data_IF_031804065335
#
_entry.id   IF_031804065335
#
_cell.length_a   1.000
_cell.length_b   1.000
_cell.length_c   1.000
_cell.angle_alpha   90.00
_cell.angle_beta   90.00
_cell.angle_gamma   90.00
#
_symmetry.space_group_name_H-M   'P 1'
#
loop_
_entity.id
_entity.type
_entity.pdbx_description
1 polymer ?
#
# COMPACT_ATOMS: atom_id res chain seq x y z
N UNK A 1 -7.63 -11.83 -26.88
CA UNK A 1 -8.21 -11.82 -25.38
C UNK A 1 -7.97 -10.26 -25.81
N UNK A 2 -9.58 -10.04 -25.27
CA UNK A 2 -9.59 -8.63 -25.50
C UNK A 2 -8.71 -7.54 -24.33
N UNK A 3 -8.62 -6.19 -24.40
CA UNK A 3 -7.99 -5.60 -23.39
C UNK A 3 -9.17 -5.64 -21.98
N UNK A 4 -10.17 -5.59 -22.09
CA UNK A 4 -11.33 -5.62 -20.87
C UNK A 4 -11.02 -7.10 -20.48
N UNK A 5 -11.29 -8.09 -21.68
CA UNK A 5 -11.22 -9.43 -20.93
C UNK A 5 -9.22 -10.03 -19.85
N UNK A 6 -8.94 -9.28 -20.65
CA UNK A 6 -7.49 -9.37 -19.65
C UNK A 6 -7.48 -8.48 -18.25
N UNK A 7 -8.32 -7.01 -17.96
CA UNK A 7 -7.96 -6.32 -16.86
C UNK A 7 -8.91 -7.02 -16.29
N UNK A 8 -10.13 -7.98 -16.70
CA UNK A 8 -10.67 -8.80 -15.58
C UNK A 8 -10.25 -9.41 -14.97
N UNK A 9 -9.79 -10.45 -16.24
CA UNK A 9 -9.05 -11.68 -15.76
C UNK A 9 -7.67 -11.41 -14.64
N UNK A 10 -6.72 -10.60 -14.37
CA UNK A 10 -6.23 -10.04 -13.75
C UNK A 10 -6.93 -9.64 -12.51
N UNK A 11 -7.94 -8.96 -12.98
CA UNK A 11 -8.56 -8.39 -11.35
C UNK A 11 -9.00 -9.69 -10.70
N UNK A 12 -9.88 -11.04 -11.19
CA UNK A 12 -9.87 -11.63 -10.43
C UNK A 12 -8.79 -12.61 -9.69
N UNK A 13 -7.26 -12.36 -10.59
CA UNK A 13 -6.47 -13.21 -9.54
C UNK A 13 -5.81 -12.38 -8.44
N UNK A 14 -6.09 -10.88 -8.61
CA UNK A 14 -5.73 -9.83 -7.50
C UNK A 14 -6.73 -9.92 -6.35
N UNK A 15 -8.23 -10.17 -6.77
CA UNK A 15 -8.91 -10.61 -6.02
C UNK A 15 -9.04 -12.18 -5.07
N UNK A 16 -8.79 -13.13 -5.99
CA UNK A 16 -8.37 -14.37 -4.79
C UNK A 16 -7.25 -14.20 -4.34
N UNK A 17 -6.55 -13.65 -4.40
CA UNK A 17 -5.00 -13.41 -3.47
C UNK A 17 -5.68 -12.86 -2.41
N UNK A 18 -6.50 -11.91 -2.30
CA UNK A 18 -6.70 -11.27 -1.26
C UNK A 18 -8.13 -12.02 -0.21
N UNK A 19 -8.75 -12.94 -1.11
CA UNK A 19 -9.58 -13.38 -0.25
C UNK A 19 -9.28 -15.03 0.37
N UNK A 20 -8.09 -15.36 -0.17
CA UNK A 20 -7.19 -16.31 0.11
C UNK A 20 -6.39 -15.94 1.73
N UNK A 21 -5.76 -14.80 1.69
CA UNK A 21 -5.44 -13.72 2.57
C UNK A 21 -6.14 -13.30 3.27
N UNK A 22 -7.51 -13.08 3.47
CA UNK A 22 -8.20 -12.61 4.30
C UNK A 22 -8.14 -13.21 5.94
N UNK A 23 -8.43 -14.04 6.07
CA UNK A 23 -8.59 -14.67 7.64
C UNK A 23 -7.53 -14.32 7.85
N UNK A 24 -5.97 -15.00 7.46
CA UNK A 24 -4.85 -14.56 7.80
C UNK A 24 -4.67 -12.46 8.31
N UNK A 25 -5.60 -11.52 7.46
CA UNK A 25 -5.40 -10.43 7.65
C UNK A 25 -5.97 -10.27 8.71
N UNK A 26 -7.03 -10.88 9.08
CA UNK A 26 -8.14 -10.68 10.31
C UNK A 26 -7.65 -11.14 11.46
N UNK A 27 -6.59 -12.10 11.55
CA UNK A 27 -5.85 -12.31 12.41
C UNK A 27 -4.18 -11.26 13.20
N UNK A 28 -3.95 -11.17 12.31
CA UNK A 28 -2.36 -10.39 11.85
C UNK A 28 -2.98 -8.81 12.69
N UNK A 29 -4.16 -8.64 12.01
CA UNK A 29 -4.93 -7.04 12.28
C UNK A 29 -5.85 -6.85 13.14
N UNK A 30 -6.19 -8.04 14.23
CA UNK A 30 -6.88 -8.22 14.97
C UNK A 30 -7.52 -7.09 16.00
N UNK A 31 -6.65 -5.88 16.41
CA UNK A 31 -6.75 -4.69 16.66
C UNK A 31 -7.31 -3.94 15.84
N UNK A 32 -7.59 -3.31 14.48
CA UNK A 32 -7.80 -2.71 13.29
C UNK A 32 -9.37 -2.50 13.56
N UNK A 33 -9.94 -1.45 13.39
CA UNK A 33 -11.69 -1.94 13.51
C UNK A 33 -12.06 -2.35 11.73
N UNK A 34 -11.22 -2.49 10.78
CA UNK A 34 -11.51 -2.96 9.46
C UNK A 34 -11.03 -4.22 9.73
N UNK A 35 -10.14 -4.99 10.78
CA UNK A 35 -9.04 -6.54 10.88
C UNK A 35 -8.33 -6.64 9.90
N UNK A 36 -7.82 -5.70 9.37
CA UNK A 36 -7.27 -5.36 8.52
C UNK A 36 -7.34 -5.55 6.65
N UNK A 37 -8.41 -5.79 6.52
CA UNK A 37 -9.06 -6.26 5.34
C UNK A 37 -8.49 -5.25 4.45
N UNK A 38 -8.66 -3.89 4.20
CA UNK A 38 -7.61 -3.19 2.83
C UNK A 38 -6.50 -3.40 2.70
N UNK A 39 -6.00 -4.40 3.35
CA UNK A 39 -4.43 -4.77 3.76
C UNK A 39 -4.06 -6.57 3.11
N UNK A 40 -5.45 -7.35 3.10
CA UNK A 40 -5.54 -8.50 2.89
C UNK A 40 -4.91 -8.65 1.25
N UNK A 41 -5.23 -7.76 -0.15
CA UNK A 41 -4.42 -7.99 -1.36
C UNK A 41 -2.82 -7.90 -1.46
N UNK A 42 -2.58 -6.64 -0.86
CA UNK A 42 -0.64 -6.84 -0.80
C UNK A 42 -0.56 -7.85 -0.06
N UNK A 43 -1.22 -8.22 1.83
CA UNK A 43 -0.67 -9.18 2.24
C UNK A 43 -0.26 -11.26 1.62
N UNK A 44 -1.82 -11.13 0.99
CA UNK A 44 -1.49 -12.12 -0.05
C UNK A 44 -0.35 -12.27 -1.24
N UNK A 45 -0.21 -10.90 -1.77
CA UNK A 45 0.66 -10.98 -2.70
C UNK A 45 2.03 -11.15 -2.36
N UNK A 46 2.23 -10.55 -1.11
CA UNK A 46 3.54 -10.70 -0.31
C UNK A 46 4.51 -12.32 0.22
N UNK A 47 3.14 -12.50 0.86
CA UNK A 47 3.30 -14.08 1.58
C UNK A 47 3.42 -15.10 0.79
N UNK A 48 2.41 -15.28 -0.41
CA UNK A 48 2.65 -16.02 -1.86
C UNK A 48 4.17 -16.07 -2.30
N UNK A 49 4.23 -14.55 -3.26
CA UNK A 49 5.44 -14.52 -3.43
C UNK A 49 6.90 -14.81 -2.95
N UNK A 50 6.59 -14.07 -1.31
CA UNK A 50 7.98 -14.63 -0.93
C UNK A 50 8.06 -15.76 -0.57
N UNK A 51 7.44 -16.62 -0.42
CA UNK A 51 7.04 -18.71 0.28
C UNK A 51 7.74 -19.13 -1.33
N UNK A 52 7.46 -18.24 -2.48
CA UNK A 52 7.42 -19.18 -3.44
C UNK A 52 9.24 -18.67 -4.34
N UNK A 53 8.85 -17.43 -4.26
CA UNK A 53 11.11 -16.71 -4.02
C UNK A 53 11.70 -17.57 -3.04
N UNK A 54 11.19 -17.84 -2.27
CA UNK A 54 12.64 -18.43 -1.42
C UNK A 54 12.51 -19.90 -1.85
N UNK A 55 11.34 -20.74 -1.77
CA UNK A 55 11.39 -22.30 -2.31
C UNK A 55 11.99 -22.16 -3.79
N UNK A 56 12.00 -21.52 -4.65
CA UNK A 56 12.78 -21.38 -5.64
C UNK A 56 13.98 -21.20 -5.84
N UNK A 57 14.32 -20.04 -5.04
CA UNK A 57 16.10 -20.06 -4.88
C UNK A 57 17.03 -21.04 -3.91
N UNK A 58 16.04 -21.85 -3.19
CA UNK A 58 16.45 -23.06 -2.51
C UNK A 58 16.59 -24.51 -3.74
N UNK A 59 15.73 -24.11 -4.79
CA UNK A 59 15.73 -25.14 -5.93
C UNK A 59 14.52 -26.16 -5.81
N UNK A 60 13.35 -25.84 -4.47
CA UNK A 60 12.58 -27.09 -4.22
C UNK A 60 11.20 -26.69 -5.36
N UNK A 61 10.93 -25.21 -5.49
CA UNK A 61 9.78 -25.30 -6.96
C UNK A 61 10.66 -24.28 -7.97
N UNK A 62 9.62 -24.59 -8.89
CA UNK A 62 10.36 -23.75 -10.08
C UNK A 62 9.60 -22.58 -9.79
N UNK A 63 9.95 -21.52 -10.40
CA UNK A 63 9.30 -20.27 -10.95
C UNK A 63 8.47 -20.33 -12.29
N UNK A 64 7.45 -21.06 -12.26
CA UNK A 64 6.86 -21.32 -13.12
C UNK A 64 5.20 -21.56 -12.95
N UNK A 65 3.86 -21.49 -13.61
CA UNK A 65 2.61 -21.00 -13.48
C UNK A 65 1.90 -22.54 -12.40
N UNK A 66 2.76 -23.29 -12.63
CA UNK A 66 2.40 -24.52 -11.29
C UNK A 66 3.20 -23.77 -10.09
N UNK A 67 4.45 -23.51 -9.46
CA UNK A 67 5.05 -22.98 -8.77
C UNK A 67 3.94 -21.77 -7.77
N UNK A 68 3.30 -20.58 -8.97
CA UNK A 68 2.82 -20.01 -8.57
C UNK A 68 1.11 -20.27 -8.12
N UNK A 69 0.32 -21.24 -8.60
CA UNK A 69 -0.52 -21.96 -7.84
C UNK A 69 -0.37 -22.56 -6.29
N UNK A 70 0.80 -23.43 -6.44
CA UNK A 70 1.15 -23.95 -5.08
C UNK A 70 1.48 -23.03 -4.32
N UNK A 71 1.95 -22.34 -4.84
CA UNK A 71 2.38 -20.75 -3.83
C UNK A 71 0.72 -19.95 -2.81
N UNK A 72 -0.16 -20.10 -4.10
CA UNK A 72 -1.51 -19.55 -3.72
C UNK A 72 -2.08 -20.56 -2.94
N UNK A 73 -2.26 -22.11 -2.63
CA UNK A 73 -2.19 -23.06 -2.15
C UNK A 73 -1.52 -23.10 -1.34
N UNK A 74 -0.46 -22.80 -0.36
CA UNK A 74 0.03 -22.49 0.45
C UNK A 74 -0.08 -21.52 0.89
N UNK A 75 -0.87 -20.68 0.67
CA UNK A 75 -1.05 -19.40 1.21
C UNK A 75 -2.66 -19.79 1.99
N UNK A 76 -3.39 -20.56 1.23
CA UNK A 76 -4.68 -20.83 1.48
C UNK A 76 -4.84 -21.68 2.79
N UNK A 77 -3.77 -22.83 2.84
CA UNK A 77 -3.83 -23.56 3.32
C UNK A 77 -3.19 -23.16 4.99
N UNK A 78 -1.76 -21.95 5.15
CA UNK A 78 -1.67 -21.17 6.48
C UNK A 78 -3.14 -20.36 6.73
N UNK A 79 -3.32 -20.10 6.05
CA UNK A 79 -4.61 -18.38 6.34
C UNK A 79 -5.64 -19.93 7.14
N UNK A 80 -6.16 -21.00 6.33
CA UNK A 80 -7.54 -21.74 6.99
C UNK A 80 -6.69 -22.32 8.21
N UNK A 81 -5.39 -22.72 7.98
CA UNK A 81 -5.10 -23.45 9.34
C UNK A 81 -4.87 -22.31 10.77
N UNK A 82 -4.82 -21.34 10.15
CA UNK A 82 -4.78 -20.18 11.44
C UNK A 82 -6.10 -19.98 12.06
N UNK A 83 -7.13 -19.91 11.46
CA UNK A 83 -8.39 -19.44 11.46
C UNK A 83 -9.22 -20.96 11.93
N UNK A 84 -8.76 -22.01 11.57
CA UNK A 84 -9.79 -23.30 11.81
C UNK A 84 -10.34 -23.35 13.10
N UNK A 85 -9.56 -23.14 14.29
CA UNK A 85 -10.31 -23.23 15.60
C UNK A 85 -11.02 -21.41 15.86
N UNK A 86 -11.48 -21.10 15.20
CA UNK A 86 -12.05 -19.09 14.70
C UNK A 86 -12.72 -19.12 13.68
N UNK A 87 -13.13 -19.97 13.22
CA UNK A 87 -13.52 -19.91 11.56
C UNK A 87 -14.92 -19.43 11.95
N UNK A 88 -15.97 -19.78 12.81
CA UNK A 88 -17.40 -19.24 12.82
C UNK A 88 -17.43 -17.77 13.52
N UNK A 89 -16.38 -17.48 14.67
CA UNK A 89 -15.93 -16.03 14.58
C UNK A 89 -15.75 -15.31 13.43
N UNK A 90 -14.76 -15.50 12.63
CA UNK A 90 -14.39 -15.14 11.80
C UNK A 90 -15.67 -14.72 10.55
N UNK A 91 -15.96 -15.88 10.30
CA UNK A 91 -17.53 -15.69 9.36
C UNK A 91 -18.67 -14.91 9.89
N UNK A 92 -18.77 -14.91 10.92
CA UNK A 92 -19.97 -13.87 12.11
C UNK A 92 -19.39 -12.46 11.52
N UNK A 93 -18.16 -12.38 11.61
CA UNK A 93 -17.31 -11.01 11.44
C UNK A 93 -17.50 -10.93 10.28
N UNK A 94 -17.29 -11.45 9.02
CA UNK A 94 -17.30 -11.13 7.73
C UNK A 94 -18.69 -11.00 7.22
N UNK A 95 -19.91 -11.47 7.94
CA UNK A 95 -20.77 -11.61 7.40
C UNK A 95 -21.82 -10.14 8.24
N UNK A 96 -21.27 -9.74 9.17
CA UNK A 96 -21.91 -8.71 9.98
C UNK A 96 -21.13 -7.08 9.38
N UNK A 97 -19.73 -7.47 8.99
CA UNK A 97 -19.09 -6.24 8.25
C UNK A 97 -18.57 -6.15 6.89
N UNK A 98 -19.86 -6.77 6.11
CA UNK A 98 -19.79 -7.09 4.63
C UNK A 98 -20.41 -5.98 3.76
N UNK A 99 -20.82 -4.96 4.30
CA UNK A 99 -20.76 -2.83 3.91
C UNK A 99 -19.67 -2.47 3.84
N UNK A 100 -18.84 -2.91 5.14
CA UNK A 100 -17.59 -2.17 5.12
C UNK A 100 -16.83 -3.31 3.98
N UNK A 101 -16.58 -4.39 3.94
CA UNK A 101 -16.18 -5.26 2.64
C UNK A 101 -16.25 -4.80 1.63
N UNK A 102 -17.58 -4.53 1.08
CA UNK A 102 -18.30 -4.26 -0.06
C UNK A 102 -17.67 -2.54 -0.03
N UNK A 103 -17.26 -1.85 0.45
CA UNK A 103 -17.12 -0.67 0.29
C UNK A 103 -15.14 -0.89 0.05
N UNK A 104 -14.41 -1.12 0.97
CA UNK A 104 -13.45 -1.31 0.69
C UNK A 104 -13.33 -2.11 -0.88
N UNK A 105 -13.57 -2.86 -0.95
CA UNK A 105 -13.72 -3.53 -2.44
C UNK A 105 -14.30 -2.40 -3.40
N UNK A 106 -15.26 -1.62 -3.21
CA UNK A 106 -15.53 -0.82 -4.34
C UNK A 106 -14.39 0.33 -4.84
N UNK A 107 -13.86 0.70 -3.33
CA UNK A 107 -12.43 1.76 -3.26
C UNK A 107 -11.56 0.95 -4.46
N UNK A 108 -11.54 -0.34 -4.42
CA UNK A 108 -10.06 -0.68 -4.53
C UNK A 108 -10.71 -1.04 -6.22
N UNK A 109 -11.83 -1.56 -6.67
CA UNK A 109 -11.85 -1.36 -8.01
C UNK A 109 -12.52 -0.58 -8.75
N UNK A 110 -12.71 0.78 -8.33
CA UNK A 110 -13.02 1.29 -8.64
C UNK A 110 -11.72 2.25 -9.08
N UNK A 111 -10.80 1.84 -8.33
CA UNK A 111 -9.36 2.70 -8.65
C UNK A 111 -8.63 2.10 -9.50
N UNK A 112 -8.70 0.74 -9.70
CA UNK A 112 -8.22 -0.24 -10.27
C UNK A 112 -8.99 0.21 -11.90
N UNK A 113 -9.92 0.43 -12.18
CA UNK A 113 -10.90 0.81 -13.52
C UNK A 113 -10.29 1.95 -14.07
N UNK A 114 -10.34 2.89 -12.53
CA UNK A 114 -9.81 4.25 -13.31
C UNK A 114 -8.28 4.29 -13.66
N UNK A 115 -7.76 3.71 -12.89
CA UNK A 115 -5.47 3.10 -13.48
C UNK A 115 -5.56 2.22 -15.33
N UNK A 116 -6.59 1.67 -15.09
CA UNK A 116 -6.88 0.78 -16.24
C UNK A 116 -7.14 1.89 -17.62
N UNK A 117 -8.20 2.60 -17.42
CA UNK A 117 -8.44 4.02 -17.90
C UNK A 117 -7.40 4.56 -18.69
N UNK A 118 -6.63 5.13 -17.66
CA UNK A 118 -6.10 6.06 -17.37
C UNK A 118 -4.60 5.76 -18.67
N UNK A 119 -4.26 4.50 -18.28
CA UNK A 119 -2.77 3.25 -18.91
C UNK A 119 -3.55 3.11 -20.52
N UNK A 120 -5.03 3.06 -20.78
CA UNK A 120 -5.19 3.02 -22.11
C UNK A 120 -5.01 3.65 -22.82
N UNK A 121 -5.06 5.09 -22.24
CA UNK A 121 -4.68 6.47 -23.06
C UNK A 121 -3.62 6.52 -24.01
N UNK A 122 -2.32 6.09 -23.03
CA UNK A 122 -1.28 6.13 -23.44
C UNK A 122 -0.23 4.37 -22.57
N UNK A 123 -0.40 3.31 -23.51
CA UNK A 123 0.01 2.36 -23.20
C UNK A 123 1.33 2.00 -23.01
N UNK A 124 1.85 2.65 -23.88
CA UNK A 124 3.18 2.69 -24.74
C UNK A 124 4.02 2.52 -23.00
N UNK A 125 5.49 1.52 -23.75
CA UNK A 125 6.31 1.41 -22.52
C UNK A 125 7.74 1.60 -23.66
N UNK A 126 8.08 2.97 -23.31
CA UNK A 126 9.33 3.46 -24.49
C UNK A 126 9.97 4.55 -24.11
N UNK A 127 9.28 5.27 -22.96
CA UNK A 127 10.05 6.37 -22.18
C UNK A 127 10.97 6.21 -20.96
N UNK A 128 12.15 6.81 -20.73
CA UNK A 128 12.11 6.43 -19.37
C UNK A 128 13.10 4.97 -19.45
N UNK A 129 12.87 4.85 -17.97
CA UNK A 129 12.88 3.59 -17.35
C UNK A 129 12.01 2.29 -17.63
N UNK A 130 10.84 2.34 -18.33
CA UNK A 130 9.77 1.82 -18.58
C UNK A 130 10.06 0.36 -19.54
N UNK A 131 11.80 0.90 -20.65
CA UNK A 131 11.96 -0.53 -21.33
C UNK A 131 13.00 -1.14 -20.06
N UNK A 132 13.50 -0.65 -19.38
CA UNK A 132 14.50 -1.51 -18.70
C UNK A 132 13.73 -2.31 -17.59
N UNK A 133 12.45 -1.84 -17.15
CA UNK A 133 11.66 -2.46 -15.74
C UNK A 133 10.71 -3.92 -16.69
N UNK A 134 10.23 -3.53 -18.31
CA UNK A 134 9.80 -4.60 -18.76
C UNK A 134 10.83 -5.73 -19.43
N UNK A 135 11.99 -5.42 -19.43
CA UNK A 135 13.29 -6.21 -19.50
C UNK A 135 13.43 -7.12 -19.04
N UNK A 136 13.52 -6.60 -16.83
CA UNK A 136 13.35 -7.14 -16.02
C UNK A 136 12.07 -8.13 -15.64
N UNK A 137 10.97 -7.63 -16.01
CA UNK A 137 9.65 -8.39 -16.05
C UNK A 137 9.72 -9.44 -16.67
N UNK A 138 10.79 -9.54 -18.08
CA UNK A 138 10.62 -10.35 -19.05
C UNK A 138 11.76 -11.54 -18.55
N UNK A 139 12.98 -11.29 -18.07
CA UNK A 139 13.93 -12.02 -17.91
C UNK A 139 13.62 -13.07 -16.59
N UNK A 140 12.65 -12.22 -15.28
CA UNK A 140 12.05 -13.11 -14.60
C UNK A 140 10.97 -14.25 -15.21
N UNK A 141 9.94 -13.98 -16.23
CA UNK A 141 8.79 -14.54 -16.89
C UNK A 141 9.89 -15.91 -17.16
N UNK A 142 11.38 -15.30 -17.85
CA UNK A 142 11.73 -16.26 -18.98
C UNK A 142 12.50 -17.40 -18.09
N UNK A 143 12.74 -17.06 -16.92
CA UNK A 143 13.73 -17.57 -15.95
C UNK A 143 12.95 -18.68 -14.64
N UNK A 144 12.90 -20.10 -15.12
CA UNK A 144 12.34 -20.88 -14.29
C UNK A 144 12.71 -21.06 -12.90
N UNK A 145 14.60 -20.88 -12.54
CA UNK A 145 14.45 -20.95 -11.29
C UNK A 145 15.26 -19.63 -10.73
N UNK A 146 15.55 -19.42 -9.42
CA UNK A 146 16.12 -18.15 -9.05
C UNK A 146 17.66 -18.49 -8.57
N UNK A 147 18.26 -17.25 -8.47
CA UNK A 147 18.15 -16.04 -9.26
C UNK A 147 17.72 -15.32 -10.33
N UNK A 148 17.00 -14.65 -11.07
CA UNK A 148 16.69 -14.75 -12.50
C UNK A 148 17.51 -14.58 -13.15
N UNK A 149 17.74 -14.75 -14.56
CA UNK A 149 18.49 -14.63 -15.29
C UNK A 149 19.05 -13.02 -15.86
N UNK A 150 20.07 -12.04 -15.90
CA UNK A 150 20.00 -10.92 -16.18
C UNK A 150 20.07 -10.71 -17.63
N UNK A 151 18.77 -10.17 -18.20
CA UNK A 151 19.54 -9.61 -19.65
C UNK A 151 20.17 -8.91 -20.30
N UNK A 152 20.53 -8.05 -19.56
CA UNK A 152 21.64 -7.50 -20.27
C UNK A 152 23.22 -7.98 -19.98
N UNK A 153 23.57 -9.18 -18.70
CA UNK A 153 24.59 -9.94 -18.68
C UNK A 153 24.32 -11.29 -18.55
N UNK A 154 24.79 -12.01 -20.25
CA UNK A 154 24.52 -13.20 -19.92
C UNK A 154 25.67 -13.82 -18.94
N UNK A 155 24.86 -14.99 -18.97
CA UNK A 155 25.49 -15.80 -17.15
C UNK A 155 25.26 -15.16 -15.83
N UNK A 156 25.03 -14.17 -15.61
CA UNK A 156 24.78 -13.49 -14.66
C UNK A 156 22.97 -13.44 -14.30
N UNK A 157 23.08 -13.01 -13.07
CA UNK A 157 21.41 -12.51 -11.91
C UNK A 157 21.14 -11.41 -12.32
N UNK A 158 19.59 -11.25 -12.25
CA UNK A 158 19.44 -9.62 -11.98
C UNK A 158 20.58 -9.08 -10.83
N UNK A 159 21.19 -7.82 -11.08
CA UNK A 159 21.76 -7.14 -9.93
C UNK A 159 21.18 -6.11 -9.54
N UNK A 160 19.71 -6.20 -9.13
CA UNK A 160 18.85 -5.03 -8.71
C UNK A 160 17.90 -5.50 -7.91
N UNK A 161 17.01 -4.71 -7.42
CA UNK A 161 16.00 -4.73 -6.42
C UNK A 161 14.33 -5.60 -7.43
N UNK A 162 14.64 -6.84 -7.29
CA UNK A 162 13.62 -7.35 -8.77
C UNK A 162 12.52 -8.04 -7.73
N UNK A 163 12.34 -8.22 -6.49
CA UNK A 163 11.08 -8.73 -5.71
C UNK A 163 9.66 -8.46 -6.13
N UNK A 164 9.92 -6.83 -6.14
CA UNK A 164 8.71 -6.24 -6.63
C UNK A 164 8.34 -6.69 -8.41
N UNK A 165 9.38 -6.96 -9.33
CA UNK A 165 9.31 -7.20 -10.87
C UNK A 165 8.66 -9.18 -10.47
N UNK A 166 8.80 -9.77 -9.82
CA UNK A 166 8.91 -10.91 -9.23
C UNK A 166 7.36 -11.20 -8.92
N UNK A 167 6.40 -10.36 -8.03
CA UNK A 167 5.32 -10.27 -7.37
C UNK A 167 4.51 -10.24 -9.03
N UNK A 168 4.56 -9.15 -10.06
CA UNK A 168 4.25 -9.00 -11.09
C UNK A 168 4.27 -10.00 -11.77
N UNK A 169 5.43 -10.54 -11.62
CA UNK A 169 5.89 -11.66 -12.80
C UNK A 169 4.90 -12.73 -12.20
N UNK A 170 4.37 -12.91 -11.08
CA UNK A 170 3.71 -14.20 -10.89
C UNK A 170 2.17 -13.91 -11.07
N UNK A 171 1.70 -12.66 -11.36
CA UNK A 171 0.02 -12.17 -11.54
C UNK A 171 0.38 -12.26 -12.99
N UNK A 172 1.03 -11.81 -13.62
CA UNK A 172 1.15 -12.15 -15.18
C UNK A 172 1.01 -13.63 -15.55
N UNK A 173 2.11 -14.74 -15.17
CA UNK A 173 1.67 -16.19 -14.76
C UNK A 173 0.22 -16.26 -14.74
N UNK A 174 -0.39 -16.01 -13.75
CA UNK A 174 -1.68 -16.77 -13.09
C UNK A 174 -2.78 -16.04 -13.75
N UNK A 175 -2.97 -14.60 -14.60
CA UNK A 175 -3.99 -14.03 -14.91
C UNK A 175 -4.00 -14.46 -16.80
N UNK A 176 -2.57 -15.26 -17.42
CA UNK A 176 -2.30 -15.80 -18.60
C UNK A 176 -2.01 -14.32 -19.72
N UNK A 177 -1.93 -13.38 -19.23
CA UNK A 177 -1.76 -12.44 -20.07
C UNK A 177 -0.38 -11.82 -20.12
N UNK A 178 -0.03 -11.18 -21.84
CA UNK A 178 1.46 -10.78 -22.33
C UNK A 178 2.07 -9.76 -21.09
N UNK A 179 3.55 -9.81 -21.35
CA UNK A 179 4.11 -9.57 -20.04
C UNK A 179 3.94 -7.36 -20.30
N UNK A 180 3.65 -7.01 -21.53
CA UNK A 180 3.57 -5.48 -22.01
C UNK A 180 1.89 -5.19 -21.66
N UNK A 181 1.07 -6.01 -21.30
CA UNK A 181 -0.29 -6.22 -20.67
C UNK A 181 -0.08 -6.27 -19.23
N UNK A 182 0.34 -6.90 -18.82
CA UNK A 182 1.05 -7.38 -17.23
C UNK A 182 1.33 -5.80 -17.05
N UNK A 183 2.37 -5.51 -17.60
CA UNK A 183 2.92 -4.07 -16.79
C UNK A 183 1.77 -3.35 -16.80
N UNK A 184 1.00 -2.47 -17.76
CA UNK A 184 0.15 -1.56 -17.26
C UNK A 184 -1.12 -2.40 -16.31
N UNK A 185 -0.82 -3.87 -16.02
CA UNK A 185 -2.15 -4.12 -15.42
C UNK A 185 -1.15 -4.10 -13.71
N UNK A 186 -0.31 -4.33 -13.73
CA UNK A 186 0.54 -3.84 -12.35
C UNK A 186 0.15 -2.51 -12.18
N UNK A 187 0.70 -1.26 -13.43
CA UNK A 187 0.66 -0.19 -12.30
C UNK A 187 -0.73 0.38 -11.71
N UNK A 188 -1.77 -0.52 -12.83
CA UNK A 188 -3.19 -0.02 -12.10
C UNK A 188 -3.30 -0.72 -10.38
N UNK A 189 -3.23 -1.56 -10.62
CA UNK A 189 -3.10 -2.65 -9.28
C UNK A 189 -2.37 -1.81 -8.21
N UNK A 190 -0.37 -1.62 -8.46
CA UNK A 190 -0.29 -0.93 -7.74
C UNK A 190 -1.21 0.35 -7.22
N UNK A 191 -1.41 1.15 -8.05
CA UNK A 191 -2.50 2.40 -7.75
C UNK A 191 -3.41 1.90 -6.66
N UNK A 192 -4.07 1.32 -6.96
CA UNK A 192 -5.24 0.62 -6.50
C UNK A 192 -5.44 0.18 -5.24
N UNK A 193 -3.85 -0.60 -5.01
CA UNK A 193 -3.71 -1.63 -3.68
C UNK A 193 -3.14 0.00 -2.50
N UNK A 194 -2.40 1.15 -3.57
CA UNK A 194 -2.42 2.24 -2.48
C UNK A 194 -3.28 3.21 -1.90
N UNK A 195 -3.82 3.68 -2.81
CA UNK A 195 -5.88 4.22 -2.64
C UNK A 195 -5.76 3.36 -1.40
N UNK A 196 -6.34 2.26 -1.14
CA UNK A 196 -7.24 1.55 -0.74
C UNK A 196 -6.21 1.12 0.99
N UNK A 197 -5.18 0.93 0.70
CA UNK A 197 -4.12 1.22 1.84
C UNK A 197 -4.07 2.61 2.70
N UNK A 198 -4.37 3.60 1.74
CA UNK A 198 -4.19 4.80 2.35
C UNK A 198 -5.78 5.12 3.05
N UNK A 199 -6.20 4.59 2.65
CA UNK A 199 -8.02 4.74 2.88
C UNK A 199 -7.89 3.60 4.26
N UNK A 200 -7.31 2.49 4.28
CA UNK A 200 -7.33 1.99 5.28
C UNK A 200 -6.64 2.41 6.60
N UNK A 201 -5.45 3.04 6.32
CA UNK A 201 -4.76 3.41 7.31
C UNK A 201 -5.33 4.60 8.14
N UNK A 202 -5.75 5.58 7.30
CA UNK A 202 -6.96 6.86 7.71
C UNK A 202 -7.87 6.67 8.45
N UNK A 203 -8.61 5.35 7.77
CA UNK A 203 -9.60 4.87 8.39
C UNK A 203 -9.97 4.22 9.80
N UNK A 204 -9.18 3.23 10.15
CA UNK A 204 -7.99 2.70 10.97
C UNK A 204 -7.68 3.74 12.15
N UNK A 205 -7.07 4.61 11.82
CA UNK A 205 -6.37 5.20 12.91
C UNK A 205 -7.65 6.09 13.85
N UNK A 206 -8.50 6.55 13.01
CA UNK A 206 -9.82 7.23 13.74
C UNK A 206 -10.73 6.35 13.94
N UNK A 207 -11.50 5.05 13.49
CA UNK A 207 -11.89 4.29 13.54
C UNK A 207 -11.87 3.52 15.38
N UNK A 208 -10.10 2.97 15.52
CA UNK A 208 -9.61 2.81 16.50
C UNK A 208 -9.43 3.61 17.90
N UNK A 209 -9.41 4.98 17.66
CA UNK A 209 -9.30 6.11 18.46
C UNK A 209 -10.49 6.54 19.37
N UNK A 210 -10.85 5.96 18.73
CA UNK A 210 -12.89 5.67 19.87
C UNK A 210 -13.06 4.86 20.69
N UNK A 211 -12.06 3.29 20.74
CA UNK A 211 -12.66 2.69 21.20
C UNK A 211 -11.95 2.53 22.90
N UNK A 212 -11.31 4.15 22.89
CA UNK A 212 -10.48 4.37 24.48
C UNK A 212 -11.10 5.23 25.20
N UNK A 213 -11.92 5.81 24.82
CA UNK A 213 -12.69 6.57 26.01
C UNK A 213 -14.55 6.15 25.94
N UNK A 214 -14.30 5.66 26.85
CA UNK A 214 -16.02 5.16 27.38
C UNK A 214 -16.30 5.98 28.85
N UNK A 215 -17.55 6.35 29.25
CA UNK A 215 -17.97 6.85 30.16
C UNK A 215 -18.17 6.46 31.35
N UNK A 216 -17.41 4.83 31.26
CA UNK A 216 -17.69 4.54 32.68
C UNK A 216 -16.19 4.68 33.80
N UNK A 217 -15.58 5.15 32.60
CA UNK A 217 -14.60 5.39 33.39
C UNK A 217 -14.30 6.85 34.30
N UNK A 218 -15.53 7.61 34.14
CA UNK A 218 -15.95 9.02 34.70
C UNK A 218 -16.24 8.63 35.83
N UNK A 219 -17.55 7.53 36.05
CA UNK A 219 -18.37 6.94 37.29
C UNK A 219 -17.51 6.28 38.03
N UNK A 220 -16.41 5.68 37.96
CA UNK A 220 -15.48 4.80 38.58
C UNK A 220 -14.54 4.96 39.48
N UNK A 221 -14.21 6.62 39.20
CA UNK A 221 -13.47 7.21 39.82
C UNK A 221 -14.27 8.44 40.97
N UNK A 222 -15.35 8.55 40.90
CA UNK A 222 -16.11 9.18 42.22
C UNK A 222 -17.11 8.34 43.04
N UNK A 223 -16.17 7.42 43.45
CA UNK A 223 -16.88 6.62 44.46
C UNK A 223 -15.86 5.62 45.49
N UNK A 224 -14.55 6.21 45.13
CA UNK A 224 -13.50 5.74 46.35
C UNK A 224 -13.12 7.18 47.38
N UNK A 225 -13.89 7.17 47.93
CA UNK A 225 -13.55 8.38 49.41
C UNK A 225 -14.10 7.66 50.60
N UNK A 226 -13.79 6.78 51.39
CA UNK A 226 -13.93 6.56 52.51
C UNK A 226 -13.35 5.18 52.87
N UNK A 227 -12.60 5.10 54.32
CA UNK A 227 -11.70 4.06 54.47
C UNK A 227 -12.72 3.70 55.77
N UNK A 228 -13.41 2.60 56.16
CA UNK A 228 -13.58 1.92 57.81
C UNK A 228 -13.80 0.41 57.08
N UNK A 229 -12.35 -0.53 57.76
CA UNK A 229 -12.38 -1.28 58.20
C UNK A 229 -13.41 -2.80 58.02
N UNK A 230 -12.19 -3.79 57.80
CA UNK A 230 -12.41 -5.40 59.00
C UNK A 230 -11.51 -6.47 57.86
N UNK A 231 -10.94 -7.05 58.87
CA UNK A 231 -10.04 -8.64 58.63
C UNK A 231 -10.49 -9.54 57.27
N UNK A 232 -9.57 -10.18 57.35
CA UNK A 232 -9.73 -11.25 55.91
C UNK A 232 -10.43 -12.59 56.04
N UNK A 233 -10.50 -13.07 54.88
CA UNK A 233 -11.28 -14.03 54.53
C UNK A 233 -10.46 -14.78 53.41
N UNK A 234 -10.40 -16.09 54.02
CA UNK A 234 -9.33 -16.94 52.71
C UNK A 234 -10.48 -17.01 51.34
N UNK A 235 -9.53 -17.33 49.98
CA UNK A 235 -10.46 -18.01 49.05
C UNK A 235 -9.69 -18.64 47.92
N UNK A 236 -9.45 -19.64 47.56
CA UNK A 236 -9.38 -20.83 47.39
C UNK A 236 -8.55 -19.93 45.98
N UNK A 237 -7.46 -19.69 45.41
CA UNK A 237 -6.91 -20.08 43.88
C UNK A 237 -7.37 -20.63 43.32
N UNK A 238 -8.08 -21.16 42.61
CA UNK A 238 -8.53 -22.51 41.74
C UNK A 238 -7.70 -21.86 40.33
N UNK A 239 -6.73 -22.21 40.15
CA UNK A 239 -5.95 -22.49 39.01
C UNK A 239 -6.84 -23.21 37.67
N UNK A 240 -7.64 -22.09 37.43
CA UNK A 240 -8.56 -23.67 36.28
C UNK A 240 -7.72 -22.76 34.56
N UNK A 241 -7.20 -23.50 33.99
CA UNK A 241 -6.61 -23.38 33.30
C UNK A 241 -7.16 -23.03 31.93
N UNK A 242 -8.50 -22.20 31.78
CA UNK A 242 -9.32 -21.78 31.26
C UNK A 242 -9.19 -20.76 30.20
N UNK A 243 -8.63 -20.72 29.09
CA UNK A 243 -7.89 -19.77 27.82
C UNK A 243 -8.57 -18.60 28.57
N UNK A 244 -7.93 -17.45 28.50
CA UNK A 244 -9.21 -16.35 29.02
C UNK A 244 -9.93 -16.48 27.74
N UNK A 245 -11.06 -16.53 27.48
CA UNK A 245 -11.71 -16.10 26.12
C UNK A 245 -12.11 -15.22 26.34
N UNK A 246 -11.28 -14.00 25.26
CA UNK A 246 -10.89 -12.71 25.32
C UNK A 246 -12.19 -12.20 25.28
N UNK A 247 -13.01 -11.50 25.84
CA UNK A 247 -14.51 -10.48 25.47
C UNK A 247 -14.15 -9.83 23.85
N UNK A 248 -14.57 -10.38 22.90
CA UNK A 248 -14.20 -9.50 21.49
C UNK A 248 -15.78 -8.49 21.57
N UNK A 249 -16.13 -7.91 22.74
CA UNK A 249 -17.09 -6.79 22.81
C UNK A 249 -16.85 -5.30 23.10
N UNK A 250 -15.28 -5.40 22.67
CA UNK A 250 -15.17 -4.10 22.08
C UNK A 250 -15.67 -3.90 20.60
N UNK A 251 -16.56 -3.51 20.06
CA UNK A 251 -17.18 -3.84 18.65
C UNK A 251 -16.95 -2.27 18.19
N UNK A 252 -16.24 -2.13 17.15
CA UNK A 252 -16.62 -1.09 16.43
C UNK A 252 -17.10 -1.54 15.38
N UNK A 253 -18.95 -1.65 15.90
CA UNK A 253 -19.85 -2.33 14.83
C UNK A 253 -20.08 -0.87 13.86
N UNK A 254 -20.03 0.48 13.93
CA UNK A 254 -20.20 1.50 13.08
C UNK A 254 -19.21 2.13 12.76
N UNK A 255 -19.06 1.58 11.26
CA UNK A 255 -18.38 2.89 10.10
C UNK A 255 -18.36 4.47 11.16
N UNK A 256 -17.90 5.46 11.70
CA UNK A 256 -18.12 6.68 11.98
C UNK A 256 -18.15 7.31 10.79
N UNK A 257 -18.71 8.26 10.40
CA UNK A 257 -18.50 8.91 9.33
C UNK A 257 -17.22 9.77 9.65
N UNK A 258 -16.63 10.33 10.63
CA UNK A 258 -15.16 10.77 10.67
C UNK A 258 -13.86 9.69 10.13
N UNK A 259 -14.60 8.14 10.22
CA UNK A 259 -13.34 7.62 10.05
C UNK A 259 -13.31 7.17 8.64
N UNK A 260 -15.08 7.13 7.70
CA UNK A 260 -14.66 7.16 6.30
C UNK A 260 -14.04 8.72 5.66
N UNK A 261 -14.34 9.50 6.06
CA UNK A 261 -13.48 10.92 5.75
C UNK A 261 -11.99 11.06 5.87
N UNK A 262 -11.74 11.02 7.32
CA UNK A 262 -10.26 10.71 7.15
C UNK A 262 -9.29 9.50 6.46
N UNK A 263 -10.44 7.86 6.29
CA UNK A 263 -9.83 7.02 5.42
C UNK A 263 -9.83 8.02 3.80
N UNK A 264 -11.12 8.68 3.53
CA UNK A 264 -11.08 8.99 1.92
C UNK A 264 -9.98 10.39 1.73
N UNK A 265 -9.74 11.39 3.10
CA UNK A 265 -8.81 12.13 2.90
C UNK A 265 -7.27 12.11 2.68
N UNK A 266 -7.21 10.57 3.50
CA UNK A 266 -5.63 9.89 3.40
C UNK A 266 -5.13 9.14 2.16
N UNK A 267 -6.44 8.71 0.93
CA UNK A 267 -6.16 8.17 -0.26
C UNK A 267 -5.89 9.25 -0.89
N UNK A 268 -6.69 10.60 -1.23
CA UNK A 268 -6.59 11.80 -2.42
C UNK A 268 -5.17 12.27 -1.28
N UNK A 269 -4.76 12.56 -0.47
CA UNK A 269 -3.81 13.16 -0.38
C UNK A 269 -2.41 12.64 -0.44
N UNK A 270 -2.34 10.90 -0.53
CA UNK A 270 -1.20 10.11 -0.50
C UNK A 270 -1.34 10.14 -2.42
N UNK A 271 -2.23 9.66 -2.82
CA UNK A 271 -2.23 9.28 -4.36
C UNK A 271 -2.48 10.64 -5.01
N UNK A 272 -2.87 11.66 -4.65
CA UNK A 272 -3.18 12.63 -6.00
C UNK A 272 -2.72 14.11 -5.31
N UNK A 273 -2.71 14.26 -3.48
CA UNK A 273 -2.53 16.26 -3.43
C UNK A 273 -0.46 15.51 -3.00
N UNK A 274 -0.17 14.43 -3.08
CA UNK A 274 1.26 14.19 -2.87
C UNK A 274 2.50 15.24 -2.18
N UNK A 275 2.51 16.43 -3.47
CA UNK A 275 3.42 17.44 -3.01
C UNK A 275 2.57 18.24 -3.74
N UNK A 276 1.51 18.56 -3.82
CA UNK A 276 0.25 19.69 -4.17
C UNK A 276 0.88 20.44 -5.82
N UNK A 277 1.18 19.77 -6.73
CA UNK A 277 2.02 20.17 -7.84
C UNK A 277 0.80 20.49 -8.70
N UNK A 278 0.14 19.04 -8.87
CA UNK A 278 -1.19 19.79 -9.65
C UNK A 278 -2.16 20.83 -9.18
N UNK A 279 -1.87 21.12 -7.73
CA UNK A 279 -3.26 22.05 -7.55
C UNK A 279 -2.27 23.35 -7.64
N UNK A 280 -1.07 23.17 -6.99
CA UNK A 280 -0.08 24.36 -7.67
C UNK A 280 -0.43 25.01 -9.44
N UNK A 281 -0.41 24.07 -10.25
CA UNK A 281 -0.44 24.60 -11.56
C UNK A 281 -1.82 24.62 -12.11
N UNK A 282 -2.77 24.77 -11.22
CA UNK A 282 -4.24 24.71 -11.34
C UNK A 282 -3.85 26.24 -10.58
N UNK A 283 -3.78 26.43 -9.67
CA UNK A 283 -3.88 27.64 -8.88
C UNK A 283 -3.26 28.75 -9.54
N UNK A 284 -1.71 28.62 -10.23
CA UNK A 284 -1.25 29.25 -11.26
C UNK A 284 -1.54 29.51 -12.60
N UNK A 285 -2.50 28.72 -13.75
CA UNK A 285 -2.94 28.88 -14.79
C UNK A 285 -3.91 29.65 -14.41
N UNK A 286 -4.69 29.61 -13.49
CA UNK A 286 -5.40 30.85 -13.10
C UNK A 286 -5.92 31.95 -12.66
N UNK A 287 -4.44 32.15 -12.48
CA UNK A 287 -4.16 33.09 -11.60
C UNK A 287 -5.25 33.30 -9.92
N UNK A 288 -4.99 32.31 -9.49
CA UNK A 288 -5.51 32.15 -7.88
C UNK A 288 -4.87 32.86 -7.37
N UNK A 289 -3.64 32.85 -7.31
CA UNK A 289 -2.44 33.34 -6.41
C UNK A 289 -1.30 34.43 -7.16
N UNK A 290 -0.97 35.61 -5.88
CA UNK A 290 0.01 36.43 -5.94
C UNK A 290 1.31 35.82 -6.91
N UNK A 291 1.86 36.49 -7.81
CA UNK A 291 3.16 36.07 -8.48
C UNK A 291 4.43 36.20 -7.41
N UNK A 292 4.00 37.13 -6.52
CA UNK A 292 5.29 37.27 -5.15
C UNK A 292 5.17 35.46 -4.87
N UNK A 293 4.13 35.13 -4.22
CA UNK A 293 3.72 33.24 -3.76
C UNK A 293 4.73 32.81 -4.86
N UNK A 294 4.70 32.60 -6.21
CA UNK A 294 5.45 31.92 -6.88
C UNK A 294 7.17 31.93 -6.84
N UNK A 295 7.18 33.30 -6.81
CA UNK A 295 8.90 33.55 -6.45
C UNK A 295 9.03 33.12 -5.23
N UNK A 296 8.61 33.33 -4.16
CA UNK A 296 8.68 33.34 -2.42
C UNK A 296 8.79 31.11 -2.84
N UNK A 297 7.86 30.33 -3.39
CA UNK A 297 7.85 28.85 -3.67
C UNK A 297 9.30 28.35 -4.28
N UNK A 298 9.62 29.48 -4.93
CA UNK A 298 11.03 28.98 -6.15
C UNK A 298 11.09 27.76 -6.81
N UNK A 299 9.82 26.94 -7.29
CA UNK A 299 10.27 26.13 -7.85
C UNK A 299 9.99 26.37 -9.93
N UNK A 300 11.34 25.69 -10.41
CA UNK A 300 11.86 26.33 -11.45
C UNK A 300 10.69 26.19 -12.11
N UNK A 301 10.17 27.17 -13.00
CA UNK A 301 9.14 27.64 -14.09
C UNK A 301 7.50 27.91 -13.19
N UNK A 302 7.61 27.68 -12.01
CA UNK A 302 6.03 28.32 -11.48
C UNK A 302 6.12 29.44 -11.21
N UNK A 303 7.64 30.25 -11.56
CA UNK A 303 7.21 31.65 -10.97
C UNK A 303 7.20 32.28 -12.25
N UNK A 304 6.56 31.81 -13.75
CA UNK A 304 5.73 32.68 -14.99
C UNK A 304 4.53 32.79 -14.83
N UNK A 305 3.73 33.50 -14.77
CA UNK A 305 2.41 33.47 -14.48
C UNK A 305 1.58 33.36 -16.35
N UNK A 306 1.24 31.93 -16.45
CA UNK A 306 0.34 31.92 -18.06
C UNK A 306 -0.16 32.98 -18.92
N UNK A 307 0.42 33.67 -19.41
CA UNK A 307 -0.85 34.60 -20.06
C UNK A 307 -1.78 34.20 -20.63
N UNK A 308 -3.05 35.06 -20.46
CA UNK A 308 -4.56 34.90 -21.32
C UNK A 308 -5.33 33.91 -20.30
N UNK A 309 -5.35 33.46 -19.33
CA UNK A 309 -6.36 32.74 -18.75
C UNK A 309 -7.20 33.73 -17.63
N UNK A 310 -8.81 33.32 -17.50
CA UNK A 310 -10.00 34.00 -17.39
C UNK A 310 -10.71 32.67 -16.46
N UNK A 311 -11.31 33.23 -15.37
CA UNK A 311 -12.14 32.60 -14.45
C UNK A 311 -12.99 31.56 -14.64
N UNK A 312 -14.07 31.55 -16.43
CA UNK A 312 -14.87 30.85 -16.22
C UNK A 312 -14.17 29.50 -16.98
N UNK A 313 -13.09 28.99 -17.37
CA UNK A 313 -12.16 28.54 -17.94
C UNK A 313 -12.00 27.05 -16.58
N UNK A 314 -12.33 27.79 -15.45
CA UNK A 314 -12.63 26.75 -14.36
C UNK A 314 -13.51 25.38 -14.58
N UNK A 315 -14.74 25.78 -15.61
CA UNK A 315 -15.50 24.65 -15.81
C UNK A 315 -14.82 23.96 -16.44
N UNK A 316 -13.84 24.25 -17.46
CA UNK A 316 -13.04 23.33 -18.02
C UNK A 316 -12.62 22.63 -18.01
N UNK A 317 -12.47 21.47 -17.89
CA UNK A 317 -11.09 20.54 -17.03
C UNK A 317 -10.09 19.96 -18.13
N UNK A 318 -10.08 20.16 -19.57
CA UNK A 318 -9.02 20.45 -20.43
C UNK A 318 -7.96 21.64 -20.41
N UNK A 319 -8.77 22.79 -19.85
CA UNK A 319 -7.79 23.90 -19.30
C UNK A 319 -6.85 23.89 -18.15
N UNK A 320 -7.52 22.70 -17.26
CA UNK A 320 -7.10 22.63 -15.84
C UNK A 320 -4.98 22.67 -15.83
N UNK A 321 -4.89 21.93 -16.48
CA UNK A 321 -3.54 21.97 -16.68
C UNK A 321 -2.66 22.18 -18.20
N UNK A 322 -1.06 22.19 -17.72
CA UNK A 322 -0.42 23.01 -18.79
C UNK A 322 -0.38 22.14 -20.25
N UNK A 323 -0.79 22.00 -20.52
CA UNK A 323 -0.94 21.16 -22.19
C UNK A 323 -0.10 21.57 -23.59
N UNK A 324 0.72 23.16 -23.41
CA UNK A 324 1.16 23.58 -24.38
C UNK A 324 2.47 23.75 -23.94
N UNK A 325 3.41 23.91 -24.64
CA UNK A 325 5.13 23.86 -24.51
C UNK A 325 5.46 25.14 -24.28
N UNK A 326 6.31 25.38 -23.11
CA UNK A 326 7.41 24.42 -22.82
C UNK A 326 6.46 23.68 -21.68
N UNK A 327 5.81 23.65 -21.44
CA UNK A 327 4.60 23.22 -20.02
C UNK A 327 4.13 22.39 -19.95
N UNK A 328 4.22 21.35 -21.30
CA UNK A 328 3.65 20.04 -21.32
C UNK A 328 4.31 18.51 -20.42
N UNK A 329 5.31 19.01 -19.65
CA UNK A 329 5.73 17.98 -18.76
C UNK A 329 5.81 18.60 -17.34
N UNK A 330 4.50 19.54 -17.26
CA UNK A 330 4.57 20.34 -16.09
C UNK A 330 5.03 19.83 -14.35
N UNK A 331 4.17 18.26 -14.74
CA UNK A 331 4.74 17.68 -13.53
C UNK A 331 6.50 16.82 -13.17
N UNK A 332 7.08 17.14 -14.31
CA UNK A 332 8.34 16.69 -13.98
C UNK A 332 9.04 17.95 -13.32
N UNK A 333 8.92 19.22 -13.52
CA UNK A 333 9.34 19.78 -13.02
C UNK A 333 9.32 19.77 -10.92
N UNK A 334 8.73 19.56 -10.68
CA UNK A 334 8.01 19.23 -9.23
C UNK A 334 8.82 17.93 -8.89
N UNK A 335 9.60 17.22 -9.49
CA UNK A 335 10.70 16.56 -8.86
C UNK A 335 12.10 17.15 -8.72
N UNK A 336 12.45 18.37 -8.87
CA UNK A 336 13.63 18.35 -9.33
C UNK A 336 13.56 20.15 -8.25
N UNK A 337 12.81 19.98 -7.04
CA UNK A 337 12.96 21.62 -5.82
C UNK A 337 14.12 21.50 -5.37
N UNK A 338 15.06 20.45 -5.15
CA UNK A 338 16.38 20.78 -4.75
C UNK A 338 17.64 20.28 -5.98
N UNK A 339 17.70 21.57 -5.87
CA UNK A 339 18.79 21.92 -7.11
C UNK A 339 19.94 22.87 -6.39
N UNK A 340 21.35 22.66 -7.48
CA UNK A 340 23.16 23.68 -7.22
C UNK A 340 22.22 24.28 -8.52
N UNK A 341 22.18 25.43 -8.26
CA UNK A 341 22.05 26.45 -9.41
C UNK A 341 23.72 27.45 -9.90
N UNK A 342 23.81 27.37 -10.95
CA UNK A 342 24.97 28.06 -11.25
C UNK A 342 24.25 29.67 -11.95
N UNK A 343 24.97 30.86 -11.45
CA UNK A 343 24.55 31.74 -12.06
C UNK A 343 25.85 32.19 -13.16
N UNK A 344 25.22 32.09 -14.76
CA UNK A 344 25.52 32.44 -15.44
C UNK A 344 24.90 33.89 -15.87
N UNK A 345 25.58 34.89 -15.79
CA UNK A 345 25.11 36.40 -16.19
C UNK A 345 24.07 36.63 -15.36
N UNK A 346 22.82 37.12 -16.19
CA UNK A 346 21.47 37.52 -15.22
C UNK A 346 20.47 36.26 -15.16
N UNK A 347 20.82 34.52 -16.38
CA UNK A 347 20.22 33.40 -15.93
C UNK A 347 20.80 32.57 -14.60
N UNK A 348 19.94 32.25 -14.22
CA UNK A 348 20.25 31.15 -13.32
C UNK A 348 19.90 29.72 -13.90
N UNK A 349 21.00 28.70 -13.96
CA UNK A 349 21.19 27.59 -14.75
C UNK A 349 21.36 26.35 -13.65
N UNK A 350 19.98 25.56 -13.39
CA UNK A 350 20.53 24.30 -12.89
C UNK A 350 21.87 23.62 -13.04
N UNK A 351 22.47 23.06 -12.15
CA UNK A 351 23.49 22.44 -12.60
C UNK A 351 23.63 20.91 -12.20
N UNK A 352 22.50 20.37 -10.79
CA UNK A 352 22.27 19.53 -10.13
C UNK A 352 20.60 19.24 -10.82
N UNK A 353 19.99 17.94 -10.99
CA UNK A 353 18.71 17.88 -11.40
C UNK A 353 18.79 16.69 -10.20
N UNK A 354 18.82 16.82 -8.83
CA UNK A 354 18.45 15.55 -7.90
C UNK A 354 17.25 15.10 -7.77
N UNK A 355 16.49 14.13 -8.44
CA UNK A 355 14.73 13.80 -8.73
C UNK A 355 14.32 13.95 -7.13
N UNK A 356 13.50 14.32 -6.71
CA UNK A 356 12.67 13.59 -5.45
C UNK A 356 11.37 13.02 -5.79
N UNK A 357 11.17 12.25 -6.35
CA UNK A 357 10.01 11.11 -6.63
C UNK A 357 9.25 11.15 -5.42
N UNK A 358 7.77 11.13 -5.34
CA UNK A 358 6.07 10.87 -4.95
C UNK A 358 5.23 10.33 -5.59
N UNK A 359 4.72 10.01 -4.74
CA UNK A 359 3.71 8.71 -5.90
C UNK A 359 3.04 8.96 -6.58
N UNK A 360 2.16 10.21 -6.87
CA UNK A 360 1.47 10.61 -7.65
C UNK A 360 2.58 10.61 -9.09
N UNK A 361 3.82 12.06 -9.06
CA UNK A 361 4.74 12.22 -9.88
C UNK A 361 5.04 10.24 -10.74
N UNK A 362 5.39 9.20 -9.92
CA UNK A 362 5.68 7.70 -10.34
C UNK A 362 4.35 7.09 -11.12
N UNK A 363 3.14 7.66 -11.13
CA UNK A 363 1.57 7.17 -11.34
C UNK A 363 1.51 7.64 -12.58
N UNK A 364 1.70 9.21 -12.94
CA UNK A 364 1.94 9.98 -14.31
C UNK A 364 3.25 9.36 -15.32
N UNK A 365 4.26 9.10 -14.48
CA UNK A 365 5.40 8.36 -15.26
C UNK A 365 5.33 7.44 -15.85
N UNK A 366 4.20 5.99 -14.47
CA UNK A 366 4.05 5.00 -15.60
C UNK A 366 5.11 3.97 -15.27
N UNK A 367 6.17 3.94 -14.86
CA UNK A 367 6.89 3.31 -14.72
C UNK A 367 6.86 1.96 -13.18
N UNK A 368 7.29 1.16 -13.20
CA UNK A 368 7.40 -0.07 -12.07
C UNK A 368 8.64 0.19 -11.24
N UNK A 369 8.89 1.42 -10.80
CA UNK A 369 10.29 0.93 -10.31
C UNK A 369 9.92 0.73 -8.78
N UNK A 370 11.29 0.26 -8.19
CA UNK A 370 10.66 -0.33 -7.04
C UNK A 370 10.54 -0.05 -5.98
N UNK A 371 10.54 1.54 -5.62
CA UNK A 371 9.67 2.20 -4.52
C UNK A 371 8.33 2.28 -4.92
N UNK A 372 8.11 2.72 -6.47
CA UNK A 372 6.16 2.45 -6.35
C UNK A 372 5.78 1.13 -6.64
N UNK A 373 6.34 0.02 -6.59
CA UNK A 373 6.14 -1.08 -6.45
C UNK A 373 5.99 -1.59 -4.53
N UNK A 374 7.00 -1.03 -3.99
CA UNK A 374 7.12 -0.98 -2.99
C UNK A 374 5.75 -0.69 -2.06
N UNK A 375 5.52 0.59 -2.57
CA UNK A 375 4.10 1.53 -1.86
C UNK A 375 3.23 0.86 -1.49
N UNK A 376 2.28 0.01 -1.14
CA UNK A 376 1.21 -1.03 -0.70
C UNK A 376 1.67 -1.54 -0.18
N UNK A 377 3.21 -2.33 -0.10
CA UNK A 377 3.52 -3.18 0.73
C UNK A 377 4.32 -2.21 2.28
N UNK A 378 4.84 -1.54 1.90
CA UNK A 378 5.31 -0.23 2.75
C UNK A 378 3.79 0.13 3.43
N UNK A 379 2.71 0.21 3.16
CA UNK A 379 1.72 0.61 3.71
C UNK A 379 1.20 -0.45 5.03
N UNK A 380 1.52 -1.64 3.97
CA UNK A 380 0.93 -2.63 5.04
C UNK A 380 1.80 -2.51 5.67
N UNK A 381 3.07 -2.80 6.15
CA UNK A 381 3.92 -2.20 7.20
C UNK A 381 3.86 -1.72 8.50
N UNK A 382 3.43 -0.18 7.70
CA UNK A 382 2.48 0.65 8.37
C UNK A 382 1.30 0.37 9.51
N UNK A 383 0.52 -0.63 8.46
CA UNK A 383 -0.69 -0.73 9.54
C UNK A 383 -0.08 -2.32 9.95
N UNK A 384 1.02 -2.71 10.14
CA UNK A 384 1.26 -3.52 11.20
C UNK A 384 2.01 -2.91 12.34
N UNK A 385 2.76 -1.21 12.50
CA UNK A 385 3.52 -0.99 13.37
C UNK A 385 1.71 -0.27 13.83
N UNK A 386 0.49 0.19 13.11
CA UNK A 386 -0.33 0.75 13.68
C UNK A 386 -1.04 -0.42 14.63
N UNK A 387 -0.73 -1.72 14.21
CA UNK A 387 -1.58 -2.31 14.49
C UNK A 387 -0.86 -3.01 16.28
N UNK A 388 0.44 -2.93 16.09
CA UNK A 388 1.21 -3.31 17.30
C UNK A 388 0.85 -1.96 18.23
N UNK A 389 1.13 -1.06 17.81
CA UNK A 389 0.91 0.39 19.08
C UNK A 389 -0.49 -0.11 19.73
N UNK A 390 -1.65 -0.39 18.99
CA UNK A 390 -3.12 -0.47 19.28
C UNK A 390 -2.92 -1.65 20.09
N UNK A 391 -1.84 -2.94 20.06
CA UNK A 391 -1.61 -3.88 21.09
C UNK A 391 -0.83 -3.85 21.68
N UNK A 392 0.03 -3.46 21.92
CA UNK A 392 1.17 -2.79 23.01
C UNK A 392 1.65 -3.88 23.65
N UNK A 393 0.66 -3.94 24.48
CA UNK A 393 0.78 -5.19 25.56
C UNK A 393 0.95 -6.31 25.18
N UNK A 394 0.99 -7.14 23.70
CA UNK A 394 0.54 -7.94 23.56
C UNK A 394 1.45 -8.52 22.59
N UNK A 395 2.50 -7.28 22.17
CA UNK A 395 3.66 -7.96 21.57
C UNK A 395 5.17 -8.08 22.73
N UNK A 396 4.85 -8.93 23.35
CA UNK A 396 6.17 -9.59 24.47
C UNK A 396 6.71 -11.11 24.05
N UNK A 397 7.94 -11.36 24.27
CA UNK A 397 8.57 -12.74 24.26
C UNK A 397 7.15 -13.69 23.96
N UNK A 398 6.80 -13.74 25.06
CA UNK A 398 5.60 -14.82 25.01
C UNK A 398 4.37 -15.16 24.16
N UNK A 399 3.97 -13.67 23.45
CA UNK A 399 3.10 -13.54 21.99
C UNK A 399 4.27 -14.34 21.17
N UNK A 400 4.98 -13.82 20.59
CA UNK A 400 6.14 -14.64 19.67
C UNK A 400 6.47 -15.98 19.82
N UNK A 401 6.10 -16.25 20.87
CA UNK A 401 6.54 -18.26 20.75
C UNK A 401 4.93 -18.59 20.98
N UNK A 402 4.05 -17.75 21.23
CA UNK A 402 2.14 -18.58 21.52
C UNK A 402 2.10 -18.00 19.74
N UNK A 403 2.18 -17.10 18.80
CA UNK A 403 1.42 -17.00 17.67
C UNK A 403 2.68 -16.54 16.70
N UNK A 404 3.67 -17.52 17.15
CA UNK A 404 4.90 -17.84 16.19
C UNK A 404 4.69 -17.25 14.68
N UNK A 405 3.49 -18.24 14.34
CA UNK A 405 3.43 -18.22 12.47
C UNK A 405 3.16 -16.78 12.15
N UNK A 406 2.28 -15.90 13.14
CA UNK A 406 1.73 -14.69 12.40
C UNK A 406 3.30 -13.64 13.41
N UNK A 407 4.02 -13.91 13.86
CA UNK A 407 5.07 -13.35 13.85
C UNK A 407 6.21 -13.47 13.04
N UNK A 408 5.58 -14.47 12.42
CA UNK A 408 6.85 -15.05 11.19
C UNK A 408 6.18 -14.18 9.89
N UNK A 409 4.15 -14.33 9.85
CA UNK A 409 4.24 -13.36 8.67
C UNK A 409 4.59 -11.97 8.65
N UNK A 410 4.65 -11.54 10.29
CA UNK A 410 5.03 -10.08 9.88
C UNK A 410 6.52 -9.58 9.73
N UNK A 411 7.66 -10.57 10.57
CA UNK A 411 8.83 -10.65 9.98
C UNK A 411 8.78 -10.55 8.35
N UNK A 412 8.23 -11.91 7.81
CA UNK A 412 8.15 -11.90 5.61
C UNK A 412 7.47 -10.50 5.43
N UNK A 413 6.43 -9.91 5.90
CA UNK A 413 6.44 -8.58 5.36
C UNK A 413 7.08 -7.53 5.80
N UNK A 414 7.55 -7.31 6.55
CA UNK A 414 9.09 -5.74 6.87
C UNK A 414 10.03 -6.67 6.25
N UNK A 415 10.88 -7.73 5.78
CA UNK A 415 11.72 -8.07 5.80
C UNK A 415 11.34 -8.08 3.92
N UNK A 416 11.09 -8.17 3.56
CA UNK A 416 10.15 -8.20 1.79
C UNK A 416 10.46 -6.94 2.03
N UNK A 417 10.14 -5.69 2.18
CA UNK A 417 11.03 -4.54 1.81
C UNK A 417 12.08 -4.45 1.68
N UNK A 418 12.69 -5.28 2.11
CA UNK A 418 14.16 -5.05 1.71
C UNK A 418 15.09 -5.04 0.27
N UNK A 419 13.66 -6.25 -0.11
CA UNK A 419 13.93 -6.47 -1.46
C UNK A 419 12.82 -6.41 -2.46
N UNK A 420 11.56 -5.74 -2.05
CA UNK A 420 11.42 -4.76 -3.40
C UNK A 420 12.39 -2.88 -3.16
N UNK A 421 12.26 -2.17 -2.01
CA UNK A 421 13.56 -1.68 -2.24
C UNK A 421 14.37 -1.64 -1.12
N UNK A 422 15.47 -1.82 -1.13
CA UNK A 422 16.24 -1.94 -0.29
C UNK A 422 16.57 -0.48 1.02
N UNK A 423 16.45 0.50 0.00
CA UNK A 423 16.15 1.58 1.42
C UNK A 423 15.13 2.27 2.31
N UNK A 424 14.27 1.26 1.94
CA UNK A 424 13.06 0.95 3.09
C UNK A 424 13.26 0.73 4.10
N UNK A 425 14.72 -0.40 4.35
CA UNK A 425 14.97 -0.98 5.53
C UNK A 425 15.42 -0.32 6.69
N UNK A 426 16.34 1.07 6.93
CA UNK A 426 16.36 1.70 7.74
C UNK A 426 14.88 2.17 8.34
N UNK A 427 14.05 2.98 7.35
CA UNK A 427 12.98 3.82 7.78
C UNK A 427 12.13 2.30 8.62
N UNK A 428 11.97 1.68 8.11
CA UNK A 428 10.81 1.02 8.34
C UNK A 428 11.51 0.13 9.72
N UNK A 429 12.69 -0.19 10.01
CA UNK A 429 13.01 -0.43 11.39
C UNK A 429 13.28 0.38 12.41
N UNK A 430 13.72 2.04 12.01
CA UNK A 430 13.08 2.49 12.66
C UNK A 430 11.82 2.26 13.59
N UNK A 431 10.93 2.45 12.50
CA UNK A 431 9.31 2.37 13.23
C UNK A 431 9.00 1.16 13.94
N UNK A 432 9.89 0.18 14.10
CA UNK A 432 9.80 -1.00 14.53
C UNK A 432 10.83 -1.04 15.87
N UNK A 433 11.96 -0.14 16.09
CA UNK A 433 12.65 -0.32 17.30
C UNK A 433 11.85 0.64 18.29
#
# INVERSE_FOLDING_TARGET
MTVFAAALGWLVVVEIVGLLAAPLAYRLFAPLADRGYAFAKPLGLVVAAYGLWLASSFGLIGNTTAGAVLALVGLAALSGWLIWSRRDEALAYFRNSIRRVLFIEAVGVVTFAVGVLYRSYDPEISHTEQPMELTFLNGILASERLPPQDPWMSGHSISYYYFGYFIVAQLVRLAGVPAAVGFNLALATIFALTVTGAFGLGYNLVASGHCSRTPDDEHTQREVEDPEDTAPAHEEVILSSRRPAIPLSRRPTQSSRPALVAGGLSAVLLAICANLEAVFEVMRRHGLVEPAFWRWLDVDGLQRPIPGFSGWQLLNPTTWLPTDPPDTWWWFRATRVIGTYVSEGAERRAIDYTITEFPFFSFILGDLHPHVLALPFGLLVVALALSCLLWAERFDLAWLRRDWPLALVAVVCVGALGFLNSWDLPTYAFVFA
#
